data_IF_460714005557
#
_entry.id   IF_460714005557
#
_cell.length_a   1.000
_cell.length_b   1.000
_cell.length_c   1.000
_cell.angle_alpha   90.00
_cell.angle_beta   90.00
_cell.angle_gamma   90.00
#
_symmetry.space_group_name_H-M   'P 1'
#
loop_
_entity.id
_entity.type
_entity.pdbx_description
1 polymer ?
#
# COMPACT_ATOMS: atom_id res chain seq x y z
N UNK A 1 -12.74 14.46 -15.03
CA UNK A 1 -13.09 14.29 -13.65
C UNK A 1 -12.94 12.40 -14.50
N UNK A 2 -12.18 12.28 -13.77
CA UNK A 2 -11.74 10.70 -13.85
C UNK A 2 -12.54 9.77 -12.85
N UNK A 3 -13.25 8.81 -13.37
CA UNK A 3 -14.12 8.00 -12.93
C UNK A 3 -13.45 7.03 -11.84
N UNK A 4 -13.10 7.05 -10.31
CA UNK A 4 -12.53 6.47 -9.14
C UNK A 4 -13.44 5.21 -9.17
N UNK A 5 -14.29 4.53 -9.86
CA UNK A 5 -15.28 3.29 -9.64
C UNK A 5 -14.73 1.92 -9.75
N UNK A 6 -13.44 1.65 -10.37
CA UNK A 6 -12.93 0.56 -10.52
C UNK A 6 -11.94 0.37 -9.46
N UNK A 7 -10.93 1.80 -8.48
CA UNK A 7 -10.55 1.22 -7.56
C UNK A 7 -10.88 1.52 -6.17
N UNK A 8 -11.29 0.94 -4.87
CA UNK A 8 -11.52 1.26 -3.83
C UNK A 8 -11.41 2.24 -3.59
N UNK A 9 -11.20 2.28 -1.85
CA UNK A 9 -10.54 3.77 -1.19
C UNK A 9 -9.54 4.53 -2.05
N UNK A 10 -9.61 5.73 -2.22
CA UNK A 10 -8.15 6.46 -2.88
C UNK A 10 -8.65 7.50 -2.00
N UNK A 11 -7.18 8.32 -1.69
CA UNK A 11 -7.36 9.47 -1.44
C UNK A 11 -7.36 10.65 -2.63
N UNK A 12 -8.25 11.39 -2.54
CA UNK A 12 -8.43 12.60 -3.53
C UNK A 12 -7.87 13.35 -3.54
N UNK A 13 -8.02 14.33 -4.69
CA UNK A 13 -7.09 15.95 -4.87
C UNK A 13 -7.66 16.82 -3.46
N UNK A 14 -9.17 16.67 -3.15
CA UNK A 14 -9.54 17.76 -2.07
C UNK A 14 -9.09 17.08 -0.48
N UNK A 15 -8.92 16.24 -0.70
CA UNK A 15 -8.54 15.12 0.67
C UNK A 15 -7.03 15.68 1.31
N UNK A 16 -6.27 15.38 -0.33
CA UNK A 16 -4.69 16.07 -0.24
C UNK A 16 -4.63 17.37 0.15
N UNK A 17 -5.64 18.13 -0.68
CA UNK A 17 -4.72 19.85 -0.33
C UNK A 17 -5.23 20.47 1.26
N UNK A 18 -6.53 19.44 1.88
CA UNK A 18 -7.22 19.69 3.25
C UNK A 18 -5.97 19.48 3.80
N UNK A 19 -5.65 18.41 3.89
CA UNK A 19 -4.74 18.27 5.02
C UNK A 19 -3.06 18.81 5.13
N UNK A 20 -3.10 19.29 3.96
CA UNK A 20 -1.74 19.88 3.71
C UNK A 20 -2.06 21.45 3.58
N UNK A 21 -2.95 21.75 3.86
CA UNK A 21 -3.53 23.55 4.65
C UNK A 21 -3.77 23.25 5.69
N UNK A 22 -4.11 22.32 6.41
CA UNK A 22 -3.81 21.78 7.98
C UNK A 22 -2.71 21.84 8.43
N UNK A 23 -1.42 21.94 7.92
CA UNK A 23 0.18 21.85 7.75
C UNK A 23 0.42 20.77 8.04
N UNK A 24 0.61 19.43 7.62
CA UNK A 24 0.74 18.19 7.70
C UNK A 24 2.00 18.49 6.89
N UNK A 25 3.12 18.30 7.24
CA UNK A 25 4.65 18.00 6.47
C UNK A 25 4.46 17.06 5.17
N UNK A 26 3.72 15.61 5.74
CA UNK A 26 3.71 14.72 4.65
C UNK A 26 2.32 14.08 4.42
N UNK A 27 2.12 14.16 3.31
CA UNK A 27 0.53 13.28 3.06
C UNK A 27 0.18 11.96 2.53
N UNK A 28 0.34 11.39 2.82
CA UNK A 28 0.12 9.72 2.15
C UNK A 28 -1.16 9.53 1.07
N UNK A 29 -0.46 9.63 0.02
CA UNK A 29 -1.18 8.97 -0.85
C UNK A 29 -1.97 7.45 -1.17
N UNK A 30 -3.02 6.84 -1.06
CA UNK A 30 -3.37 5.65 -0.77
C UNK A 30 -4.34 5.71 -1.97
N UNK A 31 -4.59 4.16 -2.38
CA UNK A 31 -5.41 3.11 -2.88
C UNK A 31 -5.41 2.40 -2.75
N UNK A 32 -6.81 1.69 -2.63
CA UNK A 32 -7.02 0.29 -1.54
C UNK A 32 -7.29 -0.40 -3.25
N UNK A 33 -7.10 -1.74 -3.27
CA UNK A 33 -7.47 -2.68 -3.94
C UNK A 33 -7.48 -4.29 -3.46
N UNK A 34 -8.55 -5.08 -4.18
CA UNK A 34 -8.73 -6.41 -3.73
C UNK A 34 -7.36 -6.84 -4.10
N UNK A 35 -6.63 -7.81 -3.84
CA UNK A 35 -5.72 -8.59 -3.70
C UNK A 35 -5.79 -9.87 -3.49
N UNK A 36 -6.73 -10.48 -3.84
CA UNK A 36 -7.84 -12.38 -2.68
C UNK A 36 -6.69 -13.35 -3.53
N UNK A 37 -6.30 -13.06 -4.61
CA UNK A 37 -5.33 -13.83 -5.77
C UNK A 37 -4.36 -13.68 -5.16
N UNK A 38 -3.26 -12.74 -4.10
CA UNK A 38 -2.67 -12.63 -3.93
C UNK A 38 -2.13 -13.31 -2.52
N UNK A 39 -1.23 -13.77 -2.50
CA UNK A 39 0.20 -13.70 -0.95
C UNK A 39 0.93 -12.78 -1.01
N UNK A 40 1.35 -11.94 -0.10
CA UNK A 40 2.22 -11.08 0.45
C UNK A 40 3.83 -11.12 -0.48
N UNK A 41 4.09 -12.46 -0.11
CA UNK A 41 5.57 -12.58 -1.24
C UNK A 41 5.10 -12.17 -2.78
N UNK A 42 3.70 -12.97 -3.00
CA UNK A 42 3.72 -13.07 -4.49
C UNK A 42 3.65 -11.42 -5.56
N UNK A 43 3.17 -10.43 -3.81
CA UNK A 43 2.85 -9.24 -4.47
C UNK A 43 3.66 -8.65 -4.54
N UNK A 44 5.02 -9.07 -3.58
CA UNK A 44 6.36 -8.52 -3.39
C UNK A 44 6.97 -8.64 -4.75
N UNK A 45 7.25 -10.06 -5.54
CA UNK A 45 7.40 -10.09 -6.70
C UNK A 45 7.03 -9.77 -7.50
N UNK A 46 6.02 -9.83 -7.95
CA UNK A 46 4.81 -8.88 -8.93
C UNK A 46 5.37 -7.23 -8.76
N UNK A 47 5.16 -6.65 -7.87
CA UNK A 47 5.57 -5.24 -7.60
C UNK A 47 7.31 -4.71 -7.93
N UNK A 48 7.98 -5.29 -7.00
CA UNK A 48 8.93 -4.97 -6.77
C UNK A 48 10.09 -4.77 -8.26
N UNK A 49 10.70 -3.80 -8.90
CA UNK A 49 11.45 -4.02 -9.73
C UNK A 49 12.81 -4.52 -9.45
N UNK A 50 13.37 -5.13 -10.87
CA UNK A 50 14.74 -5.75 -11.21
C UNK A 50 15.59 -5.52 -10.25
N UNK A 51 16.38 -4.32 -10.09
CA UNK A 51 17.27 -3.22 -9.88
C UNK A 51 16.87 -2.58 -8.60
N UNK A 52 16.27 -2.53 -7.88
CA UNK A 52 15.85 -1.45 -7.24
C UNK A 52 15.68 -2.65 -5.66
N UNK A 53 16.18 -2.11 -4.31
CA UNK A 53 16.21 -2.32 -3.12
C UNK A 53 15.27 -2.62 -2.76
N UNK A 54 14.66 -3.15 -2.23
CA UNK A 54 13.09 -3.47 -1.53
C UNK A 54 13.18 -4.79 -0.49
N UNK A 55 11.90 -4.65 0.34
CA UNK A 55 11.87 -5.42 1.65
C UNK A 55 10.23 -6.17 1.69
N UNK A 56 10.14 -7.15 2.40
CA UNK A 56 8.82 -7.68 2.88
C UNK A 56 8.97 -7.60 4.18
N UNK A 57 8.15 -7.24 5.15
CA UNK A 57 8.31 -7.38 6.40
C UNK A 57 6.91 -8.08 6.85
N UNK A 58 7.00 -9.52 7.26
CA UNK A 58 5.94 -10.19 7.63
C UNK A 58 5.84 -10.69 9.28
N UNK A 59 5.21 -9.91 10.15
CA UNK A 59 5.24 -10.45 11.47
C UNK A 59 4.32 -12.14 11.30
N UNK A 60 4.98 -12.48 12.31
CA UNK A 60 4.56 -13.92 13.03
C UNK A 60 4.65 -14.20 14.31
N UNK A 61 3.24 -15.02 14.26
CA UNK A 61 2.84 -14.66 16.11
C UNK A 61 2.99 -16.21 16.37
N UNK A 62 3.65 -16.62 17.38
CA UNK A 62 4.18 -17.70 17.76
C UNK A 62 4.92 -18.97 16.87
N UNK A 63 5.18 -18.49 15.37
CA UNK A 63 5.70 -19.43 14.38
C UNK A 63 5.09 -19.99 13.76
N UNK A 64 3.31 -19.57 14.15
CA UNK A 64 2.33 -20.71 13.53
C UNK A 64 1.32 -19.65 12.31
N UNK A 65 1.13 -18.63 12.66
CA UNK A 65 0.25 -17.49 12.00
C UNK A 65 0.67 -16.34 11.84
N UNK A 66 0.60 -16.23 10.23
CA UNK A 66 1.05 -15.00 9.64
C UNK A 66 0.01 -13.67 10.64
N UNK A 67 0.39 -12.61 10.79
CA UNK A 67 0.09 -11.66 10.96
C UNK A 67 -1.23 -10.90 10.41
N UNK A 68 -1.72 -9.87 10.56
CA UNK A 68 -2.98 -9.68 10.27
C UNK A 68 -2.37 -8.37 8.67
N UNK A 69 -1.23 -8.00 8.70
CA UNK A 69 -0.99 -7.16 7.52
C UNK A 69 0.81 -7.69 7.51
N UNK A 70 1.31 -7.39 6.34
CA UNK A 70 2.59 -7.87 5.75
C UNK A 70 3.00 -6.28 4.96
N UNK A 71 4.43 -5.63 5.75
CA UNK A 71 4.90 -3.92 4.76
C UNK A 71 5.80 -4.93 3.78
N UNK A 72 5.18 -4.33 2.29
CA UNK A 72 6.13 -4.19 1.34
C UNK A 72 6.75 -2.59 0.81
N UNK A 73 8.38 -2.75 0.97
CA UNK A 73 8.65 -1.43 0.33
C UNK A 73 9.89 -2.11 -1.12
N UNK A 74 9.73 -1.44 -2.24
CA UNK A 74 9.94 -1.65 -3.84
C UNK A 74 10.52 -0.61 -4.71
N UNK A 75 11.13 0.58 -3.98
CA UNK A 75 11.75 1.00 -4.22
C UNK A 75 12.54 2.65 -3.45
#
# INVERSE_FOLDING_TARGET
MMTTKALGRVTTFEQFEEARNQGSRSVPLTVQMAADLDTPLSLFLKVKKPDEVGFLLESVERGESTGRYSFLGIG
#
